data_IF_117945355986
#
_entry.id   IF_117945355986
#
_cell.length_a   1.000
_cell.length_b   1.000
_cell.length_c   1.000
_cell.angle_alpha   90.00
_cell.angle_beta   90.00
_cell.angle_gamma   90.00
#
_symmetry.space_group_name_H-M   'P 1'
#
loop_
_entity.id
_entity.type
_entity.pdbx_description
1 polymer ?
#
# COMPACT_ATOMS: atom_id res chain seq x y z
N UNK A 1 -38.92 4.64 11.56
CA UNK A 1 -37.89 3.19 12.59
C UNK A 1 -37.41 2.68 11.97
N UNK A 2 -35.99 2.27 11.25
CA UNK A 2 -35.44 1.34 10.69
C UNK A 2 -34.68 0.45 10.98
N UNK A 3 -34.88 -0.34 11.45
CA UNK A 3 -33.75 -1.38 12.17
C UNK A 3 -32.22 -1.51 11.54
N UNK A 4 -31.51 -0.65 12.18
CA UNK A 4 -30.35 -1.12 12.21
C UNK A 4 -29.99 -2.42 11.83
N UNK A 5 -29.45 -2.96 10.54
CA UNK A 5 -29.64 -4.31 10.10
C UNK A 5 -27.78 -4.51 11.15
N UNK A 6 -28.24 -4.99 12.11
CA UNK A 6 -27.07 -5.51 13.01
C UNK A 6 -27.15 -7.08 13.04
N UNK A 7 -25.84 -7.72 12.46
CA UNK A 7 -25.67 -8.91 11.97
C UNK A 7 -24.42 -9.97 12.43
N UNK A 8 -24.65 -10.16 13.39
CA UNK A 8 -23.20 -11.47 14.12
C UNK A 8 -23.68 -12.68 13.71
N UNK A 9 -22.53 -13.23 13.38
CA UNK A 9 -22.80 -14.52 12.78
C UNK A 9 -21.60 -14.92 13.20
N UNK A 10 -21.83 -16.86 13.70
CA UNK A 10 -20.73 -17.41 13.94
C UNK A 10 -21.21 -18.90 12.99
N UNK A 11 -20.62 -19.14 11.94
CA UNK A 11 -21.00 -20.17 11.14
C UNK A 11 -20.26 -21.30 10.98
N UNK A 12 -20.22 -22.50 10.49
CA UNK A 12 -19.38 -23.66 9.93
C UNK A 12 -19.55 -23.85 8.58
N UNK A 13 -20.49 -22.82 8.01
CA UNK A 13 -20.01 -22.89 6.51
C UNK A 13 -20.96 -21.38 5.53
N UNK A 14 -20.26 -20.59 4.87
CA UNK A 14 -19.77 -20.19 3.38
C UNK A 14 -19.70 -19.47 2.72
N UNK A 15 -20.92 -18.87 2.91
CA UNK A 15 -21.13 -17.77 1.65
C UNK A 15 -22.17 -16.77 2.67
N UNK A 16 -22.34 -15.42 2.18
CA UNK A 16 -23.34 -14.46 2.62
C UNK A 16 -22.98 -12.88 1.90
N UNK A 17 -24.26 -12.88 1.51
CA UNK A 17 -24.05 -11.61 0.29
C UNK A 17 -25.45 -10.78 1.14
N UNK A 18 -24.97 -9.93 1.20
CA UNK A 18 -25.71 -8.24 2.18
C UNK A 18 -25.82 -7.23 0.99
N UNK A 19 -27.01 -6.99 0.85
CA UNK A 19 -27.68 -5.43 0.30
C UNK A 19 -27.60 -4.75 1.51
N UNK A 20 -27.11 -3.16 1.03
CA UNK A 20 -27.43 -2.79 1.92
C UNK A 20 -27.78 -1.55 1.51
N UNK A 21 -28.84 -0.60 1.96
CA UNK A 21 -29.54 1.37 1.58
C UNK A 21 -28.53 1.73 2.98
N UNK A 22 -28.41 1.18 4.24
CA UNK A 22 -28.00 2.10 5.63
C UNK A 22 -26.95 1.37 5.68
N UNK A 23 -26.20 2.07 7.02
CA UNK A 23 -25.29 1.58 7.84
C UNK A 23 -24.92 0.38 8.11
N UNK A 24 -25.24 -0.86 7.81
CA UNK A 24 -24.96 -2.32 8.71
C UNK A 24 -23.79 -2.10 9.32
N UNK A 25 -23.99 -3.08 10.36
CA UNK A 25 -22.82 -3.50 11.23
C UNK A 25 -22.47 -4.80 10.83
N UNK A 26 -21.53 -5.77 10.45
CA UNK A 26 -21.53 -6.70 10.60
C UNK A 26 -20.42 -7.34 11.40
N UNK A 27 -20.10 -8.67 12.17
CA UNK A 27 -19.47 -8.75 12.74
C UNK A 27 -19.16 -10.22 12.62
N UNK A 28 -18.10 -10.61 12.10
CA UNK A 28 -18.36 -12.47 11.67
C UNK A 28 -16.80 -13.33 12.09
N UNK A 29 -17.32 -14.43 12.94
CA UNK A 29 -16.10 -15.11 13.50
C UNK A 29 -15.94 -16.38 12.92
N UNK A 30 -15.26 -16.86 12.29
CA UNK A 30 -14.93 -17.70 11.30
C UNK A 30 -13.69 -18.61 12.04
N UNK A 31 -13.74 -19.93 11.79
CA UNK A 31 -12.75 -20.78 11.49
C UNK A 31 -12.25 -21.43 10.24
N UNK A 32 -13.48 -21.19 9.17
CA UNK A 32 -13.14 -21.87 8.19
C UNK A 32 -13.17 -20.56 7.14
N UNK A 33 -12.97 -20.25 5.80
CA UNK A 33 -13.10 -19.95 4.26
C UNK A 33 -14.62 -19.23 4.38
N UNK A 34 -15.11 -17.88 5.06
CA UNK A 34 -15.92 -17.61 4.65
C UNK A 34 -15.79 -16.71 3.38
N UNK A 35 -16.97 -16.74 2.35
CA UNK A 35 -17.00 -15.73 1.45
C UNK A 35 -17.97 -14.64 2.00
N UNK A 36 -17.78 -13.51 1.78
CA UNK A 36 -18.37 -12.31 2.40
C UNK A 36 -18.64 -11.25 0.60
N UNK A 37 -20.26 -10.93 0.57
CA UNK A 37 -19.93 -9.87 -0.83
C UNK A 37 -21.22 -8.77 -0.42
N UNK A 38 -20.96 -7.90 -0.17
CA UNK A 38 -21.14 -6.63 0.58
C UNK A 38 -21.67 -5.31 -0.58
N UNK A 39 -22.80 -4.87 -0.86
CA UNK A 39 -23.55 -3.97 -1.62
C UNK A 39 -23.95 -2.69 -0.72
N UNK A 40 -23.15 -1.90 -0.67
CA UNK A 40 -23.85 -0.76 0.29
C UNK A 40 -23.67 0.92 -0.29
N UNK A 41 -25.10 1.51 -0.20
CA UNK A 41 -24.81 2.79 -0.85
C UNK A 41 -24.36 3.21 0.29
N UNK A 42 -24.13 3.27 1.82
CA UNK A 42 -24.17 4.03 2.46
C UNK A 42 -22.87 3.65 3.20
N UNK A 43 -22.32 3.86 4.59
CA UNK A 43 -21.22 3.40 5.06
C UNK A 43 -21.26 2.03 5.73
N UNK A 44 -21.18 0.80 5.45
CA UNK A 44 -20.79 -0.69 6.28
C UNK A 44 -19.26 -0.43 7.23
N UNK A 45 -20.05 -0.98 8.77
CA UNK A 45 -18.78 -1.18 9.40
C UNK A 45 -19.04 -3.35 9.37
N UNK A 46 -17.84 -3.26 8.74
CA UNK A 46 -17.42 -5.33 8.84
C UNK A 46 -16.32 -5.12 9.73
N UNK A 47 -16.37 -5.75 10.50
CA UNK A 47 -15.01 -7.00 11.51
C UNK A 47 -15.11 -8.48 10.77
N UNK A 48 -14.10 -8.86 10.13
CA UNK A 48 -14.15 -10.00 10.18
C UNK A 48 -12.94 -10.66 11.00
N UNK A 49 -12.96 -11.66 11.89
CA UNK A 49 -11.88 -12.47 12.79
C UNK A 49 -11.90 -14.22 11.96
N UNK A 50 -10.86 -14.40 11.40
CA UNK A 50 -10.78 -15.76 10.94
C UNK A 50 -9.95 -16.04 10.91
N UNK A 51 -9.53 -17.76 11.41
CA UNK A 51 -8.13 -18.29 11.34
C UNK A 51 -7.97 -18.58 10.12
N UNK A 52 -8.48 -19.53 9.44
CA UNK A 52 -8.47 -19.79 7.72
C UNK A 52 -8.67 -18.50 6.72
N UNK A 53 -9.01 -19.06 5.43
CA UNK A 53 -8.19 -17.77 3.99
C UNK A 53 -9.99 -17.15 3.66
N UNK A 54 -10.20 -15.74 4.29
CA UNK A 54 -11.85 -15.24 4.16
C UNK A 54 -11.61 -14.62 2.64
N UNK A 55 -12.40 -14.74 2.06
CA UNK A 55 -12.74 -13.86 0.93
C UNK A 55 -14.10 -12.74 0.78
N UNK A 56 -13.57 -11.57 1.19
CA UNK A 56 -13.87 -10.25 1.34
C UNK A 56 -14.70 -9.81 -0.19
N UNK A 57 -15.84 -9.52 -0.73
CA UNK A 57 -15.86 -8.49 -1.75
C UNK A 57 -16.56 -7.30 -1.02
N UNK A 58 -16.34 -6.06 -1.37
CA UNK A 58 -17.13 -5.07 -1.23
C UNK A 58 -17.01 -3.65 -2.25
N UNK A 59 -18.60 -3.64 -2.52
CA UNK A 59 -18.67 -2.71 -3.30
C UNK A 59 -19.42 -1.12 -2.79
N UNK A 60 -18.94 -0.65 -1.96
CA UNK A 60 -19.57 0.88 -1.56
C UNK A 60 -19.64 2.17 -2.31
N UNK A 61 -20.75 2.35 -2.24
CA UNK A 61 -20.38 4.43 -3.04
C UNK A 61 -19.82 5.06 -1.85
N UNK A 62 -19.71 5.14 -0.83
CA UNK A 62 -19.46 5.83 0.70
C UNK A 62 -18.55 5.19 1.40
N UNK A 63 -18.28 5.81 2.14
CA UNK A 63 -17.24 5.70 3.20
C UNK A 63 -17.03 4.17 4.00
N UNK A 64 -16.64 2.74 3.50
CA UNK A 64 -16.66 1.68 4.85
C UNK A 64 -15.48 1.35 5.61
N UNK A 65 -15.85 1.11 6.56
CA UNK A 65 -15.11 0.94 7.56
C UNK A 65 -14.46 -0.81 7.10
N UNK A 66 -13.44 -1.69 7.28
CA UNK A 66 -12.97 -2.61 7.41
C UNK A 66 -12.12 -2.92 8.59
N UNK A 67 -12.44 -3.93 9.11
CA UNK A 67 -11.21 -4.29 10.04
C UNK A 67 -11.01 -5.59 9.74
N UNK A 68 -9.89 -6.52 9.48
CA UNK A 68 -9.86 -8.23 9.17
C UNK A 68 -8.51 -8.21 10.34
N UNK A 69 -8.82 -9.34 10.76
CA UNK A 69 -7.84 -10.28 11.72
C UNK A 69 -8.05 -11.17 11.24
N UNK A 70 -6.81 -12.30 10.67
CA UNK A 70 -6.65 -13.25 9.86
C UNK A 70 -5.31 -14.29 10.34
N UNK A 71 -5.56 -15.15 10.70
CA UNK A 71 -4.05 -16.54 10.58
C UNK A 71 -3.54 -16.47 9.31
N UNK A 72 -4.76 -17.39 8.65
CA UNK A 72 -3.79 -17.39 6.93
C UNK A 72 -4.47 -16.13 5.86
N UNK A 73 -4.38 -16.35 4.80
CA UNK A 73 -4.37 -15.98 3.60
C UNK A 73 -5.41 -15.02 3.10
N UNK A 74 -5.80 -14.11 3.82
CA UNK A 74 -7.21 -13.33 3.18
C UNK A 74 -7.13 -12.89 1.91
N UNK A 75 -8.27 -12.56 1.18
CA UNK A 75 -8.54 -12.19 0.19
C UNK A 75 -9.35 -11.12 0.46
N UNK A 76 -9.05 -9.64 0.23
CA UNK A 76 -9.82 -8.42 -0.04
C UNK A 76 -10.21 -7.79 -0.75
N UNK A 77 -11.19 -7.29 -1.74
CA UNK A 77 -11.11 -6.77 -3.06
C UNK A 77 -12.27 -5.88 -2.29
N UNK A 78 -12.21 -4.55 -2.44
CA UNK A 78 -12.84 -3.00 -2.54
C UNK A 78 -13.17 -2.14 -3.36
N UNK A 79 -14.09 -1.89 -3.62
CA UNK A 79 -14.28 -0.64 -4.78
C UNK A 79 -15.08 0.03 -3.91
N UNK A 80 -14.48 1.51 -3.90
CA UNK A 80 -15.46 2.72 -3.42
C UNK A 80 -15.28 3.96 -4.42
N UNK A 81 -16.03 4.67 -4.47
CA UNK A 81 -16.40 5.75 -4.98
C UNK A 81 -15.68 6.73 -3.75
N UNK A 82 -16.26 6.95 -2.23
CA UNK A 82 -15.58 7.85 -1.56
C UNK A 82 -14.54 6.73 -0.64
N UNK A 83 -14.30 7.62 0.88
CA UNK A 83 -13.19 7.35 1.35
C UNK A 83 -13.41 5.92 1.93
N UNK A 84 -12.70 4.78 1.96
CA UNK A 84 -12.75 3.66 2.68
C UNK A 84 -11.60 3.75 3.83
N UNK A 85 -12.00 2.75 4.88
CA UNK A 85 -10.88 2.54 5.69
C UNK A 85 -10.60 0.86 5.91
N UNK A 86 -9.12 0.63 6.10
CA UNK A 86 -9.29 -0.70 5.91
C UNK A 86 -7.91 -0.79 6.67
N UNK A 87 -8.02 -1.97 7.69
CA UNK A 87 -7.27 -2.36 8.56
C UNK A 87 -7.35 -3.70 8.18
N UNK A 88 -5.96 -4.55 8.16
CA UNK A 88 -5.85 -5.63 7.83
C UNK A 88 -4.37 -5.79 8.55
N UNK A 89 -4.86 -7.35 9.52
CA UNK A 89 -3.56 -7.66 10.16
C UNK A 89 -3.75 -9.38 9.85
N UNK A 90 -2.61 -9.69 9.41
CA UNK A 90 -2.12 -11.16 9.10
C UNK A 90 -1.12 -11.95 9.19
N UNK A 91 -1.06 -13.26 9.97
CA UNK A 91 0.08 -13.57 9.91
C UNK A 91 0.64 -14.09 8.77
N UNK A 92 -0.25 -14.87 8.33
CA UNK A 92 0.51 -15.30 6.68
C UNK A 92 0.34 -14.17 5.49
N UNK A 93 -0.10 -14.58 4.06
CA UNK A 93 -0.08 -13.80 2.83
C UNK A 93 -1.71 -13.44 2.50
N UNK A 94 -1.40 -12.08 2.95
CA UNK A 94 -2.88 -11.22 2.58
C UNK A 94 -2.63 -10.70 1.04
N UNK A 95 -3.91 -11.08 0.00
CA UNK A 95 -4.01 -10.33 -1.20
C UNK A 95 -5.17 -8.64 -0.59
N UNK A 96 -4.19 -8.36 -0.94
CA UNK A 96 -5.62 -6.52 -0.88
C UNK A 96 -5.54 -5.65 -2.53
N UNK A 97 -6.83 -5.88 -3.14
CA UNK A 97 -6.76 -4.48 -4.14
C UNK A 97 -8.12 -3.88 -4.25
N UNK A 98 -7.50 -2.86 -3.69
CA UNK A 98 -8.50 -1.77 -3.19
C UNK A 98 -8.59 -0.73 -4.47
N UNK A 99 -9.89 -0.11 -5.32
CA UNK A 99 -10.01 0.92 -6.09
C UNK A 99 -10.25 1.65 -5.94
N UNK A 100 -10.28 2.92 -5.76
CA UNK A 100 -10.79 4.04 -5.13
C UNK A 100 -10.98 5.45 -5.56
N UNK A 101 -12.10 6.03 -6.21
CA UNK A 101 -11.78 7.41 -6.72
C UNK A 101 -11.32 8.17 -5.62
N UNK A 102 -12.02 8.53 -4.17
CA UNK A 102 -11.51 9.38 -3.26
C UNK A 102 -10.21 8.81 -2.63
N UNK A 103 -9.95 9.21 -1.16
CA UNK A 103 -8.49 8.78 -0.50
C UNK A 103 -8.77 7.58 0.22
N UNK A 104 -8.33 7.11 -0.21
CA UNK A 104 -8.16 5.49 1.26
C UNK A 104 -7.30 5.75 1.86
N UNK A 105 -7.92 4.96 3.10
CA UNK A 105 -6.84 5.09 4.03
C UNK A 105 -6.88 3.52 4.24
N UNK A 106 -5.49 2.58 3.67
CA UNK A 106 -5.22 1.66 4.30
C UNK A 106 -4.01 1.00 5.53
N UNK A 107 -4.02 0.25 6.19
CA UNK A 107 -2.89 -0.14 7.07
C UNK A 107 -3.05 -1.63 6.95
N UNK A 108 -1.81 -1.99 6.45
CA UNK A 108 -1.53 -3.21 7.22
C UNK A 108 -0.54 -4.13 7.39
N UNK A 109 -0.55 -4.91 8.34
CA UNK A 109 0.99 -5.38 8.64
C UNK A 109 0.41 -6.74 8.63
N UNK A 110 1.58 -7.86 8.57
CA UNK A 110 2.01 -8.87 7.67
C UNK A 110 2.87 -9.09 8.66
N UNK A 111 2.85 -10.48 8.88
CA UNK A 111 4.61 -10.63 8.73
C UNK A 111 4.70 -11.65 7.51
N UNK A 112 4.02 -12.32 6.87
CA UNK A 112 4.39 -13.07 5.72
C UNK A 112 4.16 -12.08 4.48
N UNK A 113 3.97 -12.45 3.41
CA UNK A 113 4.13 -11.92 2.03
C UNK A 113 3.01 -10.93 1.79
N UNK A 114 2.73 -9.78 1.69
CA UNK A 114 1.37 -9.25 1.02
C UNK A 114 0.88 -9.36 -0.32
N UNK A 115 0.17 -9.51 -0.77
CA UNK A 115 0.37 -8.51 -2.27
C UNK A 115 -0.90 -7.34 -2.14
N UNK A 116 -0.15 -6.48 -2.22
CA UNK A 116 -1.33 -5.20 -2.37
C UNK A 116 -0.98 -4.59 -3.67
N UNK A 117 -2.82 -3.95 -4.33
CA UNK A 117 -2.64 -3.57 -5.12
C UNK A 117 -3.16 -2.08 -5.02
N UNK A 118 -2.94 -1.03 -4.93
CA UNK A 118 -3.67 0.29 -4.78
C UNK A 118 -4.09 1.07 -6.25
N UNK A 119 -4.84 1.25 -6.63
CA UNK A 119 -5.26 2.30 -7.71
C UNK A 119 -6.31 3.44 -7.10
N UNK A 120 -5.96 4.64 -7.30
CA UNK A 120 -6.48 5.95 -6.81
C UNK A 120 -6.54 6.94 -7.40
N UNK A 121 -7.23 7.67 -7.62
CA UNK A 121 -7.41 8.90 -8.16
C UNK A 121 -6.98 9.96 -7.00
N UNK A 122 -7.29 10.29 -6.27
CA UNK A 122 -7.02 11.21 -4.76
C UNK A 122 -5.84 11.04 -3.74
N UNK A 123 -6.11 11.39 -3.12
CA UNK A 123 -5.12 11.06 -2.05
C UNK A 123 -4.83 10.11 -1.34
N UNK A 124 -4.37 8.95 -1.17
CA UNK A 124 -4.13 7.75 -0.70
C UNK A 124 -3.11 7.42 0.71
N UNK A 125 -3.43 7.49 1.61
CA UNK A 125 -2.56 7.07 2.67
C UNK A 125 -2.62 5.82 3.04
N UNK A 126 -1.37 5.45 2.72
CA UNK A 126 -0.84 3.76 3.18
C UNK A 126 0.38 3.71 4.28
N UNK A 127 -0.17 2.83 4.85
CA UNK A 127 1.23 2.01 5.75
C UNK A 127 0.95 1.05 5.04
N UNK A 128 2.12 0.32 5.08
CA UNK A 128 2.84 -1.34 5.51
C UNK A 128 3.76 -1.35 6.12
N UNK A 129 3.57 -2.36 7.07
CA UNK A 129 4.38 -3.02 7.94
C UNK A 129 4.84 -4.44 7.60
N UNK A 130 5.55 -5.02 6.98
CA UNK A 130 5.86 -6.68 6.35
C UNK A 130 6.95 -7.12 7.18
N UNK A 131 7.15 -7.87 7.43
CA UNK A 131 8.58 -8.89 8.39
C UNK A 131 9.01 -8.99 6.84
N UNK A 132 8.43 -10.37 6.49
CA UNK A 132 8.77 -11.17 4.92
C UNK A 132 8.70 -10.36 3.95
N UNK A 133 8.29 -10.76 2.47
CA UNK A 133 8.72 -10.03 1.18
C UNK A 133 7.20 -9.57 0.44
N UNK A 134 7.05 -8.16 0.34
CA UNK A 134 5.97 -7.44 0.65
C UNK A 134 6.28 -7.31 -0.99
N UNK A 135 4.87 -7.75 -1.85
CA UNK A 135 4.87 -6.68 -3.24
C UNK A 135 3.76 -5.87 -3.24
N UNK A 136 3.82 -4.77 -3.79
CA UNK A 136 3.05 -3.50 -3.88
C UNK A 136 3.37 -3.00 -5.01
N UNK A 137 1.93 -2.73 -5.27
CA UNK A 137 1.79 -1.71 -6.61
C UNK A 137 1.00 -0.63 -6.07
N UNK A 138 1.38 0.65 -6.38
CA UNK A 138 0.78 1.82 -6.16
C UNK A 138 0.79 2.67 -7.02
N UNK A 139 -0.71 3.03 -7.74
CA UNK A 139 -1.28 3.84 -8.63
C UNK A 139 -1.88 5.09 -8.15
N UNK A 140 -1.73 6.21 -8.47
CA UNK A 140 -2.17 7.54 -7.83
C UNK A 140 -1.64 8.00 -8.92
N UNK A 141 -3.18 9.53 -8.91
CA UNK A 141 -2.90 10.77 -9.78
C UNK A 141 -2.45 11.92 -8.98
N UNK A 142 -3.42 11.84 -7.47
CA UNK A 142 -3.18 13.19 -6.64
C UNK A 142 -1.94 12.72 -5.57
N UNK A 143 -2.11 13.46 -4.63
CA UNK A 143 -0.51 13.72 -3.63
C UNK A 143 -0.72 12.34 -2.84
N UNK A 144 -0.33 11.04 -2.76
CA UNK A 144 -0.47 9.85 -1.85
C UNK A 144 0.98 10.27 -0.63
N UNK A 145 0.28 9.89 0.17
CA UNK A 145 1.21 9.68 1.92
C UNK A 145 1.44 8.22 1.83
N UNK A 146 2.41 7.71 1.62
CA UNK A 146 3.18 6.09 1.92
C UNK A 146 4.40 5.82 2.59
N UNK A 147 3.80 5.06 3.82
CA UNK A 147 5.10 4.53 4.53
C UNK A 147 5.36 3.04 4.06
N UNK A 148 6.28 2.28 3.70
CA UNK A 148 6.48 1.10 3.72
C UNK A 148 8.10 0.78 5.14
N UNK A 149 7.54 -0.15 5.95
CA UNK A 149 8.66 -0.56 6.17
C UNK A 149 8.82 -2.22 5.78
N UNK A 150 9.92 -3.10 5.15
CA UNK A 150 10.07 -4.30 5.24
C UNK A 150 11.13 -4.86 5.93
N UNK A 151 11.52 -5.76 6.11
CA UNK A 151 12.50 -6.25 6.95
C UNK A 151 12.95 -7.21 5.81
N UNK A 152 12.59 -7.47 4.90
CA UNK A 152 13.63 -8.67 3.96
C UNK A 152 12.96 -7.70 2.76
N UNK A 153 13.37 -8.73 1.65
CA UNK A 153 13.32 -8.13 0.11
C UNK A 153 11.97 -7.98 -0.35
N UNK A 154 11.83 -6.69 -0.78
CA UNK A 154 10.49 -6.31 -1.20
C UNK A 154 10.48 -5.67 -2.75
N UNK A 155 9.32 -5.73 -3.05
CA UNK A 155 8.93 -4.88 -4.71
C UNK A 155 8.45 -4.02 -5.01
N UNK A 156 8.87 -3.12 -4.93
CA UNK A 156 7.85 -1.89 -4.90
C UNK A 156 7.26 -1.22 -6.14
N UNK A 157 6.50 -1.27 -6.91
CA UNK A 157 5.60 -0.37 -7.93
C UNK A 157 5.09 1.10 -7.74
N UNK A 158 5.92 1.88 -7.92
CA UNK A 158 4.98 3.07 -7.33
C UNK A 158 4.97 3.82 -8.51
N UNK A 159 3.56 4.90 -9.28
CA UNK A 159 3.64 5.26 -10.70
C UNK A 159 2.42 6.80 -9.87
N UNK A 160 3.18 7.92 -10.17
CA UNK A 160 2.03 9.10 -9.65
C UNK A 160 2.91 10.00 -10.57
N UNK A 161 1.63 10.97 -10.92
CA UNK A 161 1.69 11.97 -11.34
C UNK A 161 1.88 13.11 -10.58
N UNK A 162 1.03 13.94 -9.58
CA UNK A 162 1.20 14.82 -8.79
C UNK A 162 2.39 14.22 -7.52
N UNK A 163 2.90 15.11 -6.61
CA UNK A 163 3.35 15.37 -5.71
C UNK A 163 3.38 14.43 -4.71
N UNK A 164 4.25 13.14 -4.40
CA UNK A 164 3.88 12.49 -3.52
C UNK A 164 5.16 12.35 -2.53
N UNK A 165 4.72 12.14 -0.94
CA UNK A 165 5.44 12.18 -0.03
C UNK A 165 5.33 10.45 0.25
N UNK A 166 6.74 9.95 0.19
CA UNK A 166 7.33 8.46 0.59
C UNK A 166 8.10 8.32 1.17
N UNK A 167 7.84 7.23 1.93
CA UNK A 167 9.17 6.78 3.19
C UNK A 167 9.24 5.30 2.98
N UNK A 168 10.43 4.40 2.58
CA UNK A 168 10.83 3.40 2.49
C UNK A 168 11.94 3.19 2.83
N UNK A 169 11.87 1.93 4.23
CA UNK A 169 12.45 2.02 5.44
C UNK A 169 12.69 0.05 4.96
N UNK A 170 13.49 -0.44 4.21
CA UNK A 170 14.12 -1.77 3.73
C UNK A 170 15.26 -2.38 4.35
N UNK A 171 15.59 -3.36 5.05
CA UNK A 171 16.68 -4.03 5.63
C UNK A 171 17.61 -4.44 4.65
N UNK A 172 17.09 -6.02 3.93
CA UNK A 172 17.27 -6.60 3.01
C UNK A 172 16.81 -6.67 1.37
N UNK A 173 17.52 -6.18 0.65
CA UNK A 173 17.04 -6.59 -1.02
C UNK A 173 15.77 -5.94 -1.46
N UNK A 174 15.70 -4.53 -1.36
CA UNK A 174 14.41 -3.83 -2.58
C UNK A 174 14.74 -3.83 -3.48
N UNK A 175 14.03 -3.80 -4.63
CA UNK A 175 13.54 -4.11 -6.01
C UNK A 175 12.70 -2.78 -5.53
N UNK A 176 13.31 -1.10 -6.21
CA UNK A 176 11.83 -0.44 -6.24
C UNK A 176 12.07 0.25 -7.39
N UNK A 177 10.95 0.47 -8.03
CA UNK A 177 10.54 1.03 -9.41
C UNK A 177 9.99 2.53 -9.34
N UNK A 178 10.02 3.47 -9.54
CA UNK A 178 9.62 4.55 -9.19
C UNK A 178 9.39 5.47 -10.46
N UNK A 179 8.40 5.66 -10.94
CA UNK A 179 7.96 6.67 -12.15
C UNK A 179 7.09 8.33 -11.64
N UNK A 180 7.61 8.95 -12.09
CA UNK A 180 6.63 10.34 -11.13
C UNK A 180 6.58 11.23 -12.68
N UNK A 181 5.98 12.23 -12.10
CA UNK A 181 6.24 13.79 -13.29
C UNK A 181 6.29 14.29 -12.54
N UNK A 182 5.25 15.19 -11.45
CA UNK A 182 5.71 16.29 -10.70
C UNK A 182 7.00 15.70 -9.64
N UNK A 183 6.86 16.96 -8.57
CA UNK A 183 7.69 17.16 -7.61
C UNK A 183 7.67 15.82 -6.23
N UNK A 184 8.26 15.21 -6.13
CA UNK A 184 7.97 14.48 -5.01
C UNK A 184 9.14 14.24 -3.86
N UNK A 185 8.81 13.96 -3.04
CA UNK A 185 9.51 14.18 -1.83
C UNK A 185 9.88 12.63 -1.23
N UNK A 186 10.62 12.25 -1.29
CA UNK A 186 11.36 10.87 -1.63
C UNK A 186 12.69 10.63 0.03
N UNK A 187 12.05 9.49 0.78
CA UNK A 187 13.46 9.14 1.99
C UNK A 187 13.29 7.99 1.75
N UNK A 188 14.53 7.11 1.70
CA UNK A 188 15.10 6.03 0.89
C UNK A 188 15.78 5.79 2.28
N UNK A 189 15.63 4.33 2.94
CA UNK A 189 16.62 3.74 3.83
C UNK A 189 16.71 2.49 2.88
N UNK A 190 18.09 1.41 2.50
CA UNK A 190 18.31 0.19 2.85
C UNK A 190 19.46 -0.01 3.47
N UNK A 191 19.85 -1.21 4.14
CA UNK A 191 20.82 -1.23 5.07
C UNK A 191 22.09 -2.36 3.96
N UNK A 192 20.94 -3.28 3.11
CA UNK A 192 22.07 -4.20 2.32
C UNK A 192 21.64 -3.80 0.95
N UNK A 193 22.37 -4.68 -0.20
CA UNK A 193 22.35 -4.10 -1.57
C UNK A 193 20.65 -4.00 -1.80
N UNK A 194 20.62 -2.95 -2.91
CA UNK A 194 19.24 -2.44 -2.73
C UNK A 194 19.47 -1.90 -4.78
N UNK A 195 18.34 -2.31 -5.40
CA UNK A 195 18.32 -1.69 -6.51
C UNK A 195 17.28 -0.96 -6.97
N UNK A 196 17.27 0.01 -6.99
CA UNK A 196 16.44 1.67 -7.40
C UNK A 196 16.50 1.83 -8.75
N UNK A 197 15.35 2.04 -9.53
CA UNK A 197 15.13 2.64 -10.70
C UNK A 197 14.25 3.95 -10.85
N UNK A 198 14.93 5.23 -11.13
CA UNK A 198 13.89 6.09 -10.94
C UNK A 198 13.80 6.82 -12.59
N UNK A 199 12.46 7.16 -12.93
CA UNK A 199 12.18 8.09 -13.83
C UNK A 199 11.56 9.23 -13.35
N UNK A 200 11.97 10.66 -13.71
CA UNK A 200 11.07 11.73 -13.47
C UNK A 200 11.28 12.66 -14.65
N UNK A 201 10.28 13.37 -15.02
CA UNK A 201 10.28 14.42 -15.78
C UNK A 201 10.41 14.87 -14.75
N UNK A 202 9.57 15.87 -13.97
CA UNK A 202 10.22 17.23 -13.83
C UNK A 202 11.44 17.06 -11.92
N UNK A 203 11.44 18.15 -11.36
CA UNK A 203 12.41 18.02 -10.18
C UNK A 203 11.97 17.08 -9.10
N UNK A 204 12.84 16.98 -8.30
CA UNK A 204 12.46 16.06 -7.06
C UNK A 204 13.74 16.51 -6.19
N UNK A 205 13.04 16.17 -4.97
CA UNK A 205 13.80 15.96 -3.90
C UNK A 205 14.28 14.64 -2.76
N UNK A 206 15.28 14.07 -3.65
CA UNK A 206 15.95 12.39 -2.58
C UNK A 206 16.70 12.69 -1.91
N UNK A 207 16.30 11.83 -0.73
CA UNK A 207 17.50 11.36 0.09
C UNK A 207 17.82 9.93 0.14
N UNK A 208 19.02 9.38 0.30
CA UNK A 208 19.02 8.03 -0.17
C UNK A 208 20.17 7.26 1.14
N UNK A 209 19.67 7.12 1.92
CA UNK A 209 20.93 6.13 2.50
C UNK A 209 21.08 4.74 2.46
N UNK A 210 22.15 4.01 1.67
CA UNK A 210 22.39 2.97 1.89
C UNK A 210 23.65 2.73 1.85
N UNK A 211 23.99 1.27 2.64
CA UNK A 211 25.19 0.51 2.92
C UNK A 211 25.54 -0.07 1.40
N UNK A 212 25.03 -0.52 0.88
CA UNK A 212 25.53 -1.84 -0.16
C UNK A 212 24.91 -1.59 -2.22
N UNK A 213 25.29 -1.67 -2.65
CA UNK A 213 25.27 -1.52 -4.03
C UNK A 213 24.45 -0.62 -4.99
N UNK A 214 23.65 -0.88 -6.22
CA UNK A 214 23.85 0.53 -7.71
C UNK A 214 22.70 0.62 -7.36
N UNK A 215 22.43 2.54 -7.78
CA UNK A 215 21.88 2.90 -7.82
C UNK A 215 21.43 3.96 -9.21
N UNK A 216 20.58 3.67 -10.12
CA UNK A 216 19.99 4.47 -11.39
C UNK A 216 19.11 5.63 -11.35
N UNK A 217 19.58 6.40 -11.43
CA UNK A 217 18.89 7.74 -11.97
C UNK A 217 18.69 8.21 -13.48
N UNK A 218 17.12 8.41 -13.68
CA UNK A 218 17.19 9.10 -14.93
C UNK A 218 16.11 10.06 -14.79
N UNK A 219 16.77 11.36 -14.69
CA UNK A 219 15.97 12.62 -15.12
C UNK A 219 15.64 13.31 -16.11
N UNK A 220 14.68 13.74 -16.16
CA UNK A 220 14.79 14.88 -17.21
C UNK A 220 14.75 16.52 -17.00
N UNK A 221 14.71 16.66 -15.56
CA UNK A 221 14.63 18.00 -15.41
C UNK A 221 15.91 17.84 -14.29
N UNK A 222 16.11 18.94 -13.35
CA UNK A 222 17.22 19.17 -12.17
C UNK A 222 16.73 18.46 -11.01
N UNK A 223 17.34 17.10 -10.24
CA UNK A 223 16.72 16.78 -9.17
C UNK A 223 17.86 17.49 -8.07
N UNK A 224 17.57 17.46 -6.60
CA UNK A 224 17.65 17.33 -5.85
C UNK A 224 18.21 16.43 -4.91
N UNK A 225 19.77 15.94 -4.63
CA UNK A 225 19.78 14.54 -4.00
C UNK A 225 20.96 14.46 -3.11
N UNK A 226 20.32 13.99 -2.12
CA UNK A 226 21.65 13.49 -0.83
C UNK A 226 21.59 12.09 -0.92
N UNK A 227 23.00 12.02 -0.78
CA UNK A 227 23.20 10.60 -1.15
C UNK A 227 24.76 10.35 0.05
N UNK A 228 24.13 9.40 1.21
CA UNK A 228 24.88 9.12 2.35
C UNK A 228 25.11 7.81 1.73
N UNK A 229 26.70 7.13 2.19
CA UNK A 229 27.08 5.47 1.45
C UNK A 229 28.11 5.54 2.92
N UNK A 230 27.87 4.24 3.37
CA UNK A 230 29.07 3.78 4.03
C UNK A 230 30.54 3.12 3.66
N UNK A 231 29.83 2.48 1.98
CA UNK A 231 31.22 2.12 1.45
C UNK A 231 30.96 2.65 -0.36
N UNK A 232 31.59 2.25 -1.32
CA UNK A 232 31.87 2.81 -2.78
C UNK A 232 30.47 2.49 -3.35
N UNK A 233 29.47 3.64 -3.66
CA UNK A 233 28.17 3.01 -4.20
C UNK A 233 28.72 3.00 -5.97
N UNK A 234 27.93 2.36 -6.79
CA UNK A 234 27.92 2.47 -8.11
C UNK A 234 26.73 3.24 -8.74
N UNK A 235 26.65 4.61 -8.95
CA UNK A 235 25.42 5.16 -9.36
C UNK A 235 25.52 5.24 -10.69
N UNK A 236 24.57 5.33 -11.71
CA UNK A 236 24.15 5.99 -12.86
C UNK A 236 23.46 6.82 -12.71
N UNK A 237 23.64 8.30 -13.06
CA UNK A 237 22.47 9.60 -13.21
C UNK A 237 22.88 10.11 -14.57
N UNK A 238 22.11 10.06 -15.21
CA UNK A 238 21.65 10.50 -16.57
C UNK A 238 20.70 11.72 -16.43
N UNK A 239 21.18 12.87 -16.31
CA UNK A 239 19.88 13.69 -16.28
C UNK A 239 19.98 14.95 -17.67
N UNK A 240 18.90 15.26 -17.95
CA UNK A 240 19.04 16.41 -19.20
C UNK A 240 19.92 17.58 -19.09
N UNK A 241 19.06 18.22 -17.37
CA UNK A 241 19.69 19.31 -16.64
C UNK A 241 20.34 18.83 -15.65
N UNK A 242 21.31 20.23 -15.04
CA UNK A 242 22.30 20.10 -14.55
C UNK A 242 22.06 19.75 -13.28
N UNK A 243 22.07 18.24 -12.22
CA UNK A 243 21.78 18.35 -11.44
C UNK A 243 22.59 18.82 -9.72
N UNK A 244 21.97 19.51 -8.70
CA UNK A 244 22.92 19.21 -7.24
C UNK A 244 22.65 18.15 -6.64
N UNK A 245 23.95 17.64 -6.78
CA UNK A 245 24.16 16.35 -5.74
C UNK A 245 25.34 17.36 -4.15
N UNK A 246 24.82 15.95 -3.46
CA UNK A 246 25.45 16.08 -2.45
C UNK A 246 25.93 14.66 -1.47
N UNK A 247 27.43 13.94 -1.96
CA UNK A 247 27.93 13.05 -1.42
C UNK A 247 28.66 12.74 -0.01
N UNK A 248 27.96 12.26 1.02
CA UNK A 248 28.65 12.15 2.49
C UNK A 248 28.89 11.11 2.31
N UNK A 249 30.50 10.82 2.64
CA UNK A 249 30.94 9.78 3.09
C UNK A 249 31.40 9.49 3.96
#
# INVERSE_FOLDING_TARGET
>A
MGCKPFMVISSYNELFMVLSYNKPLMVLLSYNEPLMVLLSYNEPLMVLLSYNEPLMILLSYNEPLIVLLSYNEPLMILLSYNEPLMVLLSYNEPLMVLLSYNEPLMVLLSYNEPLIVLLSYNEPLMILLSYNEPLMILLSYNEPLMVLLSYNKSLVVLLFYNEPFIVLLSYNEPLIVLLYYNEPLMELLSYNESLMVLLSYNEFFMVLLSYDEPFMVLSYDEPFMVFLSYDEPFMVFLSYNEPFMVFLS
#
